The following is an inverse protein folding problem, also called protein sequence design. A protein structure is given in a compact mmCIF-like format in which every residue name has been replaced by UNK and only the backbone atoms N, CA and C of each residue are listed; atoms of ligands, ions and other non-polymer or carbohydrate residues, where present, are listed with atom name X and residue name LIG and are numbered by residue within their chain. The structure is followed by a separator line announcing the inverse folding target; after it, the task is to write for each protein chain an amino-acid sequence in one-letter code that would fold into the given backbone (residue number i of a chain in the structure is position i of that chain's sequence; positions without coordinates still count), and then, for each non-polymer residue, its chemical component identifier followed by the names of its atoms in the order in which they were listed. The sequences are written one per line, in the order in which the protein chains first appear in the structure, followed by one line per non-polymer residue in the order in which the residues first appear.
data_IF_365454232773
#
_entry.id   IF_365454232773
#
_cell.length_a   1.000
_cell.length_b   1.000
_cell.length_c   1.000
_cell.angle_alpha   90.00
_cell.angle_beta   90.00
_cell.angle_gamma   90.00
#
_symmetry.space_group_name_H-M   'P 1'
#
loop_
_entity.id
_entity.type
_entity.pdbx_description
1 polymer ?
#
# COMPACT_ATOMS: atom_id res chain seq x y z
N UNK A 1 -23.32 -32.72 1.88
CA UNK A 1 -22.43 -31.65 1.58
C UNK A 1 -21.86 -31.99 0.22
N UNK A 2 -21.86 -31.46 -0.54
CA UNK A 2 -21.34 -32.12 -2.39
C UNK A 2 -19.49 -31.41 -2.10
N UNK A 3 -18.98 -32.26 -2.59
CA UNK A 3 -17.74 -32.14 -2.40
C UNK A 3 -16.88 -31.21 -3.53
N UNK A 4 -17.88 -30.41 -4.51
CA UNK A 4 -17.53 -29.46 -5.50
C UNK A 4 -17.21 -27.96 -4.27
N UNK A 5 -18.43 -28.00 -3.44
CA UNK A 5 -18.96 -26.77 -2.38
C UNK A 5 -17.62 -26.99 -1.17
N UNK A 6 -17.26 -27.87 -1.56
CA UNK A 6 -15.93 -28.08 -0.25
C UNK A 6 -14.80 -27.99 -0.99
N UNK A 7 -14.33 -28.08 -1.78
CA UNK A 7 -13.49 -27.67 -2.87
C UNK A 7 -13.22 -26.35 -3.33
N UNK A 8 -14.43 -25.72 -3.68
CA UNK A 8 -14.79 -24.27 -4.19
C UNK A 8 -14.42 -23.43 -2.55
N UNK A 9 -15.17 -23.68 -1.66
CA UNK A 9 -15.07 -23.13 -0.34
C UNK A 9 -13.55 -22.63 0.24
N UNK A 10 -12.79 -23.77 -0.39
CA UNK A 10 -11.41 -24.20 0.54
C UNK A 10 -10.42 -23.00 -0.24
N UNK A 11 -10.76 -23.58 -1.51
CA UNK A 11 -9.77 -22.55 -2.54
C UNK A 11 -9.84 -20.69 -2.26
N UNK A 12 -11.36 -19.75 -2.10
CA UNK A 12 -11.89 -19.36 -1.46
C UNK A 12 -11.45 -18.94 -0.25
N UNK A 13 -10.76 -19.51 0.80
CA UNK A 13 -10.51 -18.88 2.26
C UNK A 13 -9.25 -19.15 1.75
N UNK A 14 -8.24 -20.18 1.18
CA UNK A 14 -6.81 -19.51 0.55
C UNK A 14 -6.41 -18.57 -0.08
N UNK A 15 -7.62 -17.30 -1.11
CA UNK A 15 -7.40 -16.83 -1.45
C UNK A 15 -7.51 -15.21 -0.84
N UNK A 16 -8.45 -15.50 0.30
CA UNK A 16 -9.15 -14.40 1.36
C UNK A 16 -8.04 -14.11 2.24
N UNK A 17 -6.96 -14.84 2.80
CA UNK A 17 -6.04 -16.02 3.31
C UNK A 17 -4.85 -14.75 3.09
N UNK A 18 -4.65 -15.58 1.44
CA UNK A 18 -3.09 -14.87 0.12
C UNK A 18 -3.58 -13.57 0.18
N UNK A 19 -4.66 -12.81 0.20
CA UNK A 19 -5.04 -11.33 -0.44
C UNK A 19 -4.81 -10.76 0.93
N UNK A 20 -5.67 -10.70 1.66
CA UNK A 20 -6.03 -10.33 3.31
C UNK A 20 -5.31 -9.91 4.03
N UNK A 21 -4.18 -10.99 4.52
CA UNK A 21 -2.95 -10.86 5.12
C UNK A 21 -2.09 -9.85 4.83
N UNK A 22 -1.26 -10.00 3.56
CA UNK A 22 -0.27 -9.25 3.02
C UNK A 22 -1.09 -7.56 3.20
N UNK A 23 -2.26 -7.56 3.00
CA UNK A 23 -2.76 -6.26 3.15
C UNK A 23 -3.06 -5.58 4.40
N UNK A 24 -3.27 -6.23 5.48
CA UNK A 24 -3.52 -6.07 6.19
C UNK A 24 -2.28 -6.14 6.97
N UNK A 25 -1.10 -6.49 6.70
CA UNK A 25 0.30 -5.86 7.32
C UNK A 25 0.84 -4.90 6.64
N UNK A 26 1.01 -4.57 5.28
CA UNK A 26 1.06 -3.68 4.71
C UNK A 26 0.27 -2.25 5.60
N UNK A 27 -0.93 -2.30 5.59
CA UNK A 27 -1.63 -1.20 6.06
C UNK A 27 -1.20 -0.88 8.09
N UNK A 28 -0.92 -2.01 9.08
CA UNK A 28 -0.90 -1.66 10.31
C UNK A 28 0.75 -1.27 9.75
N UNK A 29 1.61 -2.18 9.34
CA UNK A 29 3.16 -1.33 9.00
C UNK A 29 3.19 0.02 8.82
N UNK A 30 2.87 0.54 8.01
CA UNK A 30 2.68 1.95 7.21
C UNK A 30 2.00 2.67 8.41
N UNK A 31 1.23 2.22 8.74
CA UNK A 31 0.37 3.36 9.67
C UNK A 31 1.38 2.93 10.95
N UNK A 32 2.10 2.36 11.77
CA UNK A 32 2.88 2.21 12.57
C UNK A 32 4.05 2.99 12.76
N UNK A 33 4.76 3.34 11.58
CA UNK A 33 5.94 3.30 10.90
C UNK A 33 5.24 5.36 11.24
N UNK A 34 4.51 6.07 10.47
CA UNK A 34 3.69 6.79 9.84
C UNK A 34 3.96 7.41 11.67
N UNK A 35 3.13 6.85 12.44
CA UNK A 35 2.96 7.44 14.02
C UNK A 35 4.53 7.66 14.66
N UNK A 36 5.13 6.80 14.59
CA UNK A 36 6.96 6.51 15.15
C UNK A 36 7.21 7.99 14.25
N UNK A 37 7.41 7.91 13.33
CA UNK A 37 8.07 9.16 12.57
C UNK A 37 7.45 10.08 13.19
N UNK A 38 5.89 10.32 13.38
CA UNK A 38 5.38 11.51 13.45
C UNK A 38 5.97 12.34 15.35
N UNK A 39 6.23 11.50 15.91
CA UNK A 39 6.61 11.12 17.30
C UNK A 39 8.25 11.97 17.14
N UNK A 40 8.82 11.29 16.78
CA UNK A 40 10.18 11.50 16.64
C UNK A 40 10.27 13.13 16.26
N UNK A 41 9.59 13.49 15.02
CA UNK A 41 9.41 14.65 14.56
C UNK A 41 9.15 15.82 15.21
N UNK A 42 8.20 15.90 16.14
CA UNK A 42 7.18 16.60 16.95
C UNK A 42 8.00 16.58 18.12
N UNK A 43 8.93 15.34 18.57
CA UNK A 43 10.41 16.07 19.35
C UNK A 43 11.18 16.64 19.20
N UNK A 44 11.53 17.00 18.06
CA UNK A 44 12.61 17.90 17.19
C UNK A 44 11.81 19.45 17.28
N UNK A 45 10.17 19.14 17.07
CA UNK A 45 9.37 20.16 16.76
C UNK A 45 9.83 21.95 17.35
N UNK A 46 10.57 22.34 18.68
CA UNK A 46 10.89 23.39 19.11
C UNK A 46 12.33 23.58 18.19
N UNK A 47 12.77 22.90 17.99
CA UNK A 47 14.47 22.93 17.30
C UNK A 47 13.84 24.03 15.58
N UNK A 48 12.92 23.03 15.36
CA UNK A 48 12.26 23.90 13.69
C UNK A 48 11.50 25.26 14.46
N UNK A 49 11.03 24.94 15.26
CA UNK A 49 10.24 26.75 16.00
C UNK A 49 11.65 27.38 16.07
N UNK A 50 12.25 27.35 16.51
CA UNK A 50 13.44 28.16 16.93
C UNK A 50 13.94 28.57 15.57
N UNK A 51 13.94 27.84 14.51
CA UNK A 51 14.61 28.37 13.22
C UNK A 51 13.81 29.30 12.33
N UNK A 52 12.21 28.94 12.90
CA UNK A 52 11.55 29.93 12.47
C UNK A 52 11.54 31.53 12.59
N UNK A 53 12.37 31.68 14.05
CA UNK A 53 13.03 33.16 14.02
C UNK A 53 14.06 34.13 12.84
N UNK A 54 14.97 32.81 12.38
CA UNK A 54 16.07 33.11 11.65
C UNK A 54 15.63 33.44 10.39
N UNK A 55 15.52 34.42 9.41
CA UNK A 55 15.15 34.43 7.49
C UNK A 55 16.02 33.46 7.29
N UNK A 56 17.18 32.89 7.45
CA UNK A 56 17.72 32.17 6.52
C UNK A 56 17.38 30.38 6.98
N UNK A 57 16.86 30.65 7.56
CA UNK A 57 16.28 29.29 8.59
C UNK A 57 14.48 28.62 8.48
N UNK A 58 14.59 29.71 8.49
CA UNK A 58 12.61 30.16 8.50
C UNK A 58 12.18 28.50 7.32
N UNK A 59 13.29 28.40 6.27
CA UNK A 59 12.87 27.14 5.02
C UNK A 59 12.70 26.02 5.61
N UNK A 60 13.10 25.70 6.79
CA UNK A 60 13.40 24.37 7.42
C UNK A 60 11.99 24.05 8.12
N UNK A 61 11.84 25.01 9.08
CA UNK A 61 10.33 25.26 9.74
C UNK A 61 9.08 24.96 8.46
N UNK A 62 9.17 25.53 7.65
CA UNK A 62 8.38 25.02 6.35
C UNK A 62 8.21 23.91 5.97
N UNK A 63 9.54 23.13 5.51
CA UNK A 63 9.34 22.08 5.37
C UNK A 63 8.97 20.82 6.39
N UNK A 64 9.39 21.09 7.90
CA UNK A 64 8.52 20.73 8.67
C UNK A 64 7.26 20.47 9.20
N UNK A 65 6.51 21.79 9.09
CA UNK A 65 5.26 22.09 8.91
C UNK A 65 4.88 20.66 7.73
N UNK A 66 5.39 21.28 6.61
CA UNK A 66 4.66 20.10 5.36
C UNK A 66 4.60 18.91 5.53
N UNK A 67 6.03 18.46 6.38
CA UNK A 67 6.76 16.90 6.56
C UNK A 67 4.88 16.72 7.57
N UNK A 68 4.56 17.19 8.57
CA UNK A 68 3.70 16.98 9.69
C UNK A 68 2.25 16.84 8.93
N UNK A 69 2.08 17.69 8.30
CA UNK A 69 0.63 17.89 7.23
C UNK A 69 0.65 16.72 6.31
N UNK A 70 1.65 16.40 5.76
CA UNK A 70 1.64 14.96 4.66
C UNK A 70 1.86 13.52 5.48
N UNK A 71 2.06 13.79 6.98
CA UNK A 71 1.44 12.33 7.57
C UNK A 71 0.34 12.39 8.05
N UNK A 72 -0.27 13.43 8.80
CA UNK A 72 -1.81 13.51 9.03
C UNK A 72 -2.61 13.57 8.01
N UNK A 73 -2.20 13.95 6.34
CA UNK A 73 -3.22 13.81 5.54
C UNK A 73 -3.02 11.82 4.99
N UNK A 74 -1.85 11.49 5.06
CA UNK A 74 -1.91 10.08 4.20
C UNK A 74 -3.10 9.25 5.67
N UNK A 75 -2.91 9.60 7.10
CA UNK A 75 -3.41 8.91 8.22
C UNK A 75 -4.90 8.80 7.50
N UNK A 76 -5.48 10.43 6.79
CA UNK A 76 -6.80 10.62 6.87
C UNK A 76 -7.23 9.51 5.53
N UNK A 77 -6.00 9.30 4.54
CA UNK A 77 -6.67 8.53 3.28
C UNK A 77 -6.58 7.19 3.96
N UNK A 78 -5.93 6.48 4.71
CA UNK A 78 -6.14 5.32 4.81
C UNK A 78 -7.29 5.27 5.27
N UNK A 79 -7.61 6.09 6.51
CA UNK A 79 -9.08 5.79 6.60
C UNK A 79 -10.40 5.75 6.09
N UNK A 80 -10.44 6.36 4.77
CA UNK A 80 -10.80 6.43 3.47
C UNK A 80 -10.91 4.95 2.80
N UNK A 81 -9.62 4.64 2.73
CA UNK A 81 -8.91 3.26 1.66
C UNK A 81 -9.94 2.07 2.73
N UNK A 82 -9.68 2.32 3.63
CA UNK A 82 -10.19 1.19 4.75
C UNK A 82 -11.41 0.90 5.06
N UNK A 83 -12.18 1.94 4.92
CA UNK A 83 -13.64 2.12 4.56
C UNK A 83 -14.23 2.06 3.58
N UNK A 84 -13.82 2.04 2.59
CA UNK A 84 -13.48 1.66 0.56
C UNK A 84 -14.10 -0.26 1.33
N UNK A 85 -12.59 -0.72 1.46
CA UNK A 85 -12.24 -1.93 1.98
C UNK A 85 -13.46 -2.97 2.38
N UNK A 86 -13.68 -2.34 3.53
CA UNK A 86 -14.89 -3.48 4.32
C UNK A 86 -16.16 -2.79 3.67
N UNK A 87 -16.96 -1.78 3.00
CA UNK A 87 -17.81 -1.91 2.22
C UNK A 87 -17.92 -2.89 0.73
N UNK A 88 -16.76 -2.83 0.26
CA UNK A 88 -16.60 -4.18 -0.84
C UNK A 88 -16.92 -5.35 0.08
N UNK A 89 -16.07 -5.70 1.13
CA UNK A 89 -16.08 -7.01 1.75
C UNK A 89 -17.65 -7.32 2.25
N UNK A 90 -18.33 -6.47 2.51
CA UNK A 90 -19.79 -6.57 2.35
C UNK A 90 -20.59 -6.87 1.31
N UNK A 91 -20.18 -6.06 0.43
CA UNK A 91 -21.33 -6.00 -1.27
C UNK A 91 -20.23 -7.69 -1.49
N UNK A 92 -19.83 -7.99 -1.41
CA UNK A 92 -18.80 -9.19 -2.69
C UNK A 92 -18.88 -10.23 -1.57
N UNK A 93 -18.57 -10.14 -0.29
CA UNK A 93 -18.71 -11.48 0.46
C UNK A 93 -20.47 -12.04 1.36
N UNK A 94 -21.12 -10.64 1.44
CA UNK A 94 -22.31 -10.79 1.42
C UNK A 94 -23.45 -10.14 0.59
N UNK A 95 -23.65 -11.41 0.39
CA UNK A 95 -24.74 -11.28 -1.25
C UNK A 95 -26.02 -12.19 -0.15
N UNK A 96 -27.15 -11.03 -0.14
CA UNK A 96 -28.09 -12.35 0.49
C UNK A 96 -27.97 -13.63 1.66
N UNK A 97 -27.08 -13.13 2.41
CA UNK A 97 -26.89 -13.95 3.88
C UNK A 97 -26.00 -15.41 3.40
N UNK A 98 -25.86 -15.32 2.19
CA UNK A 98 -25.36 -16.49 2.11
C UNK A 98 -23.92 -16.28 1.49
N UNK A 99 -22.22 -16.80 1.65
CA UNK A 99 -21.36 -17.10 1.31
C UNK A 99 -21.92 -17.36 -0.29
N UNK A 100 -21.50 -17.07 -1.51
CA UNK A 100 -21.47 -17.60 -2.64
C UNK A 100 -19.81 -17.80 -2.48
N UNK A 101 -19.93 -19.32 -2.88
CA UNK A 101 -18.47 -19.46 -2.92
C UNK A 101 -18.40 -20.14 -4.45
N UNK A 102 -18.26 -18.92 -5.07
CA UNK A 102 -18.00 -18.84 -6.34
C UNK A 102 -17.07 -18.58 -6.92
N UNK A 103 -16.33 -19.73 -7.36
CA UNK A 103 -14.27 -19.51 -7.73
C UNK A 103 -14.23 -17.87 -8.18
N UNK A 104 -15.61 -17.28 -9.21
CA UNK A 104 -15.66 -16.35 -9.67
C UNK A 104 -15.03 -15.03 -8.69
N UNK A 105 -16.28 -14.82 -7.95
CA UNK A 105 -16.38 -14.04 -7.07
C UNK A 105 -14.92 -14.14 -5.92
N UNK A 106 -14.20 -15.13 -5.81
CA UNK A 106 -13.33 -15.44 -4.67
C UNK A 106 -11.93 -14.81 -5.65
N UNK A 107 -12.03 -14.84 -6.82
CA UNK A 107 -10.50 -14.49 -7.69
C UNK A 107 -11.10 -12.76 -7.58
N UNK A 108 -12.16 -12.14 -7.83
CA UNK A 108 -12.52 -11.24 -8.09
C UNK A 108 -12.37 -10.06 -6.78
N UNK A 109 -12.22 -10.98 -5.81
CA UNK A 109 -11.96 -10.18 -4.09
C UNK A 109 -10.26 -10.01 -4.19
N UNK A 110 -9.73 -11.39 -4.48
CA UNK A 110 -8.12 -11.86 -4.70
C UNK A 110 -7.42 -10.32 -5.38
N UNK A 111 -7.92 -10.41 -6.36
CA UNK A 111 -7.78 -9.01 -7.37
C UNK A 111 -7.85 -7.47 -6.52
N UNK A 112 -9.06 -7.22 -6.30
CA UNK A 112 -9.29 -6.56 -5.20
C UNK A 112 -8.39 -6.31 -4.29
N UNK A 113 -8.36 -7.21 -3.38
CA UNK A 113 -7.17 -7.22 -2.31
C UNK A 113 -6.14 -6.72 -2.49
N UNK A 114 -5.60 -7.42 -3.95
CA UNK A 114 -4.07 -7.19 -4.55
C UNK A 114 -3.94 -5.40 -4.61
N UNK A 115 -5.45 -5.04 -5.34
CA UNK A 115 -4.95 -3.70 -6.06
C UNK A 115 -5.11 -2.67 -4.76
N UNK A 116 -5.65 -3.08 -3.73
CA UNK A 116 -5.81 -2.15 -2.53
C UNK A 116 -4.52 -2.45 -1.56
N UNK A 117 -3.50 -3.39 -1.99
CA UNK A 117 -2.22 -3.16 -1.16
C UNK A 117 -1.52 -2.62 -2.31
N UNK A 118 -1.46 -3.06 -3.59
CA UNK A 118 -0.82 -1.51 -4.05
C UNK A 118 -0.83 -0.20 -4.00
N UNK A 119 -2.18 0.33 -3.87
CA UNK A 119 -2.84 1.44 -3.52
C UNK A 119 -2.29 2.02 -2.08
N UNK A 120 -2.31 1.40 -1.14
CA UNK A 120 -1.73 1.25 0.55
C UNK A 120 -0.39 1.86 0.17
N UNK A 121 0.02 1.08 -0.85
CA UNK A 121 2.22 1.95 -0.95
C UNK A 121 2.25 3.05 -1.30
N UNK A 122 1.20 3.51 -2.30
CA UNK A 122 1.23 4.70 -2.84
C UNK A 122 0.51 6.09 -2.17
N UNK A 123 -0.31 5.55 -1.17
CA UNK A 123 -1.10 6.74 -0.53
C UNK A 123 -0.39 7.67 0.14
N UNK A 124 1.17 7.55 0.74
CA UNK A 124 2.10 7.74 1.89
C UNK A 124 2.43 9.14 0.06
N UNK A 125 2.88 8.63 -0.41
CA UNK A 125 3.57 9.45 -2.00
C UNK A 125 2.68 10.43 -2.19
N UNK A 126 1.43 10.12 -2.51
CA UNK A 126 0.16 10.77 -2.96
C UNK A 126 0.12 12.36 -1.49
N UNK A 127 -0.01 12.07 -0.47
CA UNK A 127 -0.49 12.61 0.64
C UNK A 127 1.18 13.72 0.72
N UNK A 128 2.21 12.97 0.39
CA UNK A 128 3.20 13.38 0.95
C UNK A 128 3.58 15.05 -0.80
N UNK A 129 3.29 14.17 -1.85
CA UNK A 129 3.25 15.34 -2.98
C UNK A 129 2.67 16.13 -3.19
N UNK A 130 1.21 16.02 -2.24
CA UNK A 130 -0.10 17.35 -1.88
C UNK A 130 0.71 18.36 -0.93
N UNK A 131 1.44 17.91 0.25
CA UNK A 131 2.03 18.70 1.10
C UNK A 131 3.23 19.25 0.59
N UNK A 132 3.61 18.97 -0.49
CA UNK A 132 5.01 19.65 -0.86
C UNK A 132 6.01 19.34 -0.34
N UNK A 133 6.04 17.54 1.08
CA UNK A 133 6.88 17.16 1.43
C UNK A 133 7.08 16.06 0.27
N UNK A 134 8.42 15.62 0.77
CA UNK A 134 9.25 14.48 0.20
C UNK A 134 8.95 13.49 1.27
N UNK A 135 7.77 12.24 0.89
CA UNK A 135 7.17 11.07 1.27
C UNK A 135 8.18 10.74 2.46
N UNK A 136 8.31 11.26 4.00
CA UNK A 136 9.55 10.43 4.36
C UNK A 136 8.74 9.34 4.73
N UNK A 137 8.12 7.98 4.49
CA UNK A 137 7.49 7.47 4.47
C UNK A 137 7.85 5.93 2.80
N UNK A 138 8.02 6.41 2.26
CA UNK A 138 8.87 5.78 0.77
C UNK A 138 9.74 4.61 0.88
N UNK A 139 9.91 4.13 2.68
CA UNK A 139 9.72 2.96 2.52
C UNK A 139 9.49 1.47 2.34
N UNK A 140 8.16 1.54 2.17
CA UNK A 140 7.38 0.59 1.96
C UNK A 140 7.14 -0.12 0.30
N UNK A 141 7.27 0.70 -0.57
CA UNK A 141 7.74 0.42 -1.95
C UNK A 141 9.00 0.10 -2.02
N UNK A 142 10.20 0.69 -1.86
CA UNK A 142 11.10 -0.09 -1.87
C UNK A 142 11.85 -1.31 -1.05
N UNK A 143 10.69 -1.78 -0.24
CA UNK A 143 11.01 -3.20 0.74
C UNK A 143 10.36 -3.82 0.18
N UNK A 144 9.27 -3.88 -0.28
CA UNK A 144 7.78 -4.90 -1.00
C UNK A 144 8.35 -4.81 -1.82
N UNK A 145 9.52 -3.84 -3.04
CA UNK A 145 9.78 -4.19 -4.43
C UNK A 145 10.87 -4.91 -4.04
N UNK A 146 11.58 -4.82 -2.84
CA UNK A 146 13.02 -6.07 -2.18
C UNK A 146 12.53 -7.44 -2.00
N UNK A 147 11.71 -7.40 -1.42
CA UNK A 147 11.18 -8.76 -0.58
C UNK A 147 9.99 -9.55 -1.33
N UNK A 148 9.29 -8.87 -2.03
CA UNK A 148 8.11 -9.03 -3.20
C UNK A 148 8.56 -10.48 -4.29
N UNK A 149 10.46 -10.02 -4.95
CA UNK A 149 10.44 -10.97 -5.61
C UNK A 149 9.68 -9.82 -6.68
N UNK A 150 9.12 -9.53 -6.96
CA UNK A 150 8.67 -8.99 -8.32
C UNK A 150 9.88 -8.18 -9.35
N UNK A 151 11.27 -7.73 -8.82
CA UNK A 151 12.03 -7.24 -9.35
C UNK A 151 13.31 -8.30 -9.91
N UNK A 152 12.78 -9.31 -9.17
CA UNK A 152 13.52 -10.43 -9.91
C UNK A 152 12.59 -10.91 -10.99
N UNK A 153 11.53 -11.50 -10.41
CA UNK A 153 10.54 -11.88 -11.60
C UNK A 153 10.68 -11.01 -12.68
N UNK A 154 10.62 -9.52 -12.37
CA UNK A 154 10.64 -8.78 -13.90
C UNK A 154 12.23 -8.79 -14.45
N UNK A 155 12.70 -8.86 -14.14
CA UNK A 155 14.47 -9.21 -14.32
C UNK A 155 14.84 -10.33 -14.82
N UNK A 156 14.22 -11.68 -14.48
CA UNK A 156 14.33 -13.10 -15.15
C UNK A 156 13.19 -12.70 -16.58
N UNK A 157 11.89 -12.13 -16.35
CA UNK A 157 10.86 -12.02 -17.75
C UNK A 157 11.87 -10.89 -18.30
N UNK A 158 11.97 -10.34 -18.25
CA UNK A 158 13.31 -9.26 -19.15
C UNK A 158 14.59 -9.74 -20.21
N UNK A 159 14.97 -10.83 -19.28
CA UNK A 159 16.43 -11.72 -19.79
C UNK A 159 15.23 -12.86 -20.26
N UNK A 160 14.33 -13.43 -20.33
CA UNK A 160 14.00 -14.25 -20.89
C UNK A 160 13.05 -14.26 -22.25
N UNK A 161 12.85 -12.44 -22.20
CA UNK A 161 12.32 -11.67 -23.47
C UNK A 161 13.61 -11.33 -23.89
N UNK A 162 14.57 -11.18 -24.25
CA UNK A 162 16.11 -11.01 -24.75
C UNK A 162 16.37 -11.78 -25.30
N UNK A 163 16.21 -13.22 -24.93
CA UNK A 163 16.71 -14.65 -25.84
C UNK A 163 15.82 -15.05 -26.24
N UNK A 164 14.11 -14.00 -26.89
CA UNK A 164 13.49 -14.50 -27.82
C UNK A 164 14.13 -14.46 -28.92
N UNK A 165 14.01 -15.08 -30.09
CA UNK A 165 14.80 -15.07 -31.50
C UNK A 165 14.02 -13.58 -32.30
N UNK A 166 13.22 -13.16 -31.92
CA UNK A 166 12.70 -11.80 -33.06
C UNK A 166 13.66 -10.43 -32.54
N UNK A 167 14.27 -10.12 -31.59
CA UNK A 167 15.38 -8.70 -31.16
C UNK A 167 16.29 -8.83 -31.74
N UNK A 168 16.70 -9.72 -32.60
CA UNK A 168 18.10 -9.92 -33.50
C UNK A 168 18.07 -8.85 -34.75
N UNK A 169 16.89 -8.43 -35.23
CA UNK A 169 16.58 -7.99 -36.77
C UNK A 169 16.11 -6.49 -36.23
N UNK A 170 16.37 -5.47 -35.04
CA UNK A 170 16.03 -4.04 -34.87
C UNK A 170 17.04 -3.48 -34.60
N UNK A 171 18.31 -3.95 -35.10
CA UNK A 171 19.33 -2.75 -34.50
C UNK A 171 21.29 -2.94 -35.03
#
# INVERSE_FOLDING_TARGET
MDMSVLYTGGISIVLFILGGIPFLLAVVSTLLVIKAATTMLLALGPLFIAFALFDRTRQWFWGWVSQMAGFMLTQVLFSVVLAMEVAFINTAVLKDGKMDPSISGSISMFIFFAVFLVLVTELPNYAASIMGSSAAGAGVSGVVSKYSGIRTAARVANFARSKLPGNKIAG
#
